data_IF_773003393619
#
_entry.id   IF_773003393619
#
_cell.length_a   1.000
_cell.length_b   1.000
_cell.length_c   1.000
_cell.angle_alpha   90.00
_cell.angle_beta   90.00
_cell.angle_gamma   90.00
#
_symmetry.space_group_name_H-M   'P 1'
#
loop_
_entity.id
_entity.type
_entity.pdbx_description
1 polymer ?
#
# COMPACT_ATOMS: atom_id res chain seq x y z
N UNK A 1 -21.05 -28.50 31.67
CA UNK A 1 -19.94 -27.47 31.76
C UNK A 1 -20.23 -26.58 30.63
N UNK A 2 -20.66 -25.20 30.52
CA UNK A 2 -20.65 -24.41 29.43
C UNK A 2 -19.40 -24.41 28.57
N UNK A 3 -19.71 -24.62 27.34
CA UNK A 3 -18.17 -24.67 26.79
C UNK A 3 -17.44 -22.88 26.63
N UNK A 4 -16.57 -22.38 26.58
CA UNK A 4 -16.09 -21.33 25.91
C UNK A 4 -15.92 -20.68 24.70
N UNK A 5 -17.07 -20.05 24.18
CA UNK A 5 -17.22 -19.45 22.61
C UNK A 5 -16.30 -18.91 22.36
N UNK A 6 -15.06 -19.72 21.19
CA UNK A 6 -13.71 -18.85 20.53
C UNK A 6 -14.49 -18.00 19.49
N UNK A 7 -14.42 -16.96 20.17
CA UNK A 7 -14.60 -16.02 18.50
C UNK A 7 -13.59 -15.86 17.76
N UNK A 8 -13.51 -16.25 16.41
CA UNK A 8 -12.26 -16.16 15.76
C UNK A 8 -11.74 -14.58 15.32
N UNK A 9 -10.46 -14.65 16.33
CA UNK A 9 -9.94 -13.43 15.81
C UNK A 9 -9.69 -13.17 14.14
N UNK A 10 -9.81 -14.30 13.17
CA UNK A 10 -9.47 -13.80 11.82
C UNK A 10 -10.07 -13.09 10.93
N UNK A 11 -10.67 -12.35 11.26
CA UNK A 11 -11.74 -10.88 10.23
C UNK A 11 -10.62 -10.24 10.06
N UNK A 12 -9.64 -9.48 10.98
CA UNK A 12 -8.57 -8.26 10.62
C UNK A 12 -7.76 -9.22 9.23
N UNK A 13 -7.16 -9.95 9.99
CA UNK A 13 -6.34 -10.47 9.29
C UNK A 13 -6.94 -10.68 7.80
N UNK A 14 -7.51 -11.78 8.02
CA UNK A 14 -7.71 -11.76 6.57
C UNK A 14 -7.89 -10.13 5.73
N UNK A 15 -8.80 -10.06 6.21
CA UNK A 15 -9.17 -8.53 5.53
C UNK A 15 -7.65 -7.59 4.61
N UNK A 16 -7.14 -7.89 5.91
CA UNK A 16 -4.86 -7.35 5.37
C UNK A 16 -4.62 -7.90 4.26
N UNK A 17 -4.84 -9.43 4.33
CA UNK A 17 -4.55 -9.88 3.33
C UNK A 17 -5.27 -9.80 1.86
N UNK A 18 -6.57 -10.06 1.94
CA UNK A 18 -6.83 -9.86 0.66
C UNK A 18 -7.15 -8.53 0.24
N UNK A 19 -6.80 -7.44 1.02
CA UNK A 19 -6.30 -5.94 0.40
C UNK A 19 -5.35 -6.21 -0.21
N UNK A 20 -4.34 -6.67 0.24
CA UNK A 20 -2.69 -6.82 -0.23
C UNK A 20 -2.35 -7.37 -1.44
N UNK A 21 -3.16 -8.57 -1.44
CA UNK A 21 -3.63 -9.15 -3.10
C UNK A 21 -4.28 -8.39 -3.72
N UNK A 22 -5.54 -7.53 -3.63
CA UNK A 22 -5.67 -6.83 -4.43
C UNK A 22 -5.28 -5.51 -4.56
N UNK A 23 -3.98 -5.70 -4.27
CA UNK A 23 -2.55 -4.23 -4.03
C UNK A 23 -1.85 -4.82 -5.06
N UNK A 24 -2.01 -5.91 -5.87
CA UNK A 24 -1.32 -6.58 -6.82
C UNK A 24 -2.00 -6.15 -8.11
N UNK A 25 -1.74 -4.81 -8.30
CA UNK A 25 -2.34 -4.72 -9.48
C UNK A 25 -1.72 -4.76 -10.79
N UNK A 26 -2.02 -5.71 -11.45
CA UNK A 26 -1.18 -6.32 -12.96
C UNK A 26 -1.26 -5.28 -13.83
N UNK A 27 0.51 -5.25 -13.32
CA UNK A 27 1.49 -4.22 -14.16
C UNK A 27 0.96 -4.88 -15.77
N UNK A 28 0.68 -5.01 -16.37
CA UNK A 28 0.39 -5.53 -18.23
C UNK A 28 1.44 -4.77 -18.47
N UNK A 29 2.46 -5.46 -18.70
CA UNK A 29 3.06 -5.62 -20.20
C UNK A 29 4.25 -4.20 -20.20
N UNK A 30 5.62 -4.26 -19.72
CA UNK A 30 6.45 -4.23 -20.80
C UNK A 30 7.74 -4.75 -20.61
N UNK A 31 8.45 -6.14 -21.04
CA UNK A 31 9.70 -6.33 -21.10
C UNK A 31 10.52 -5.33 -21.36
N UNK A 32 11.41 -5.26 -21.31
CA UNK A 32 13.08 -4.59 -21.79
C UNK A 32 13.28 -3.44 -20.61
N UNK A 33 13.88 -3.16 -20.03
CA UNK A 33 16.04 -3.37 -20.14
C UNK A 33 16.16 -3.73 -18.75
N UNK A 34 17.06 -4.36 -18.94
CA UNK A 34 18.39 -4.71 -18.03
C UNK A 34 19.51 -3.62 -18.19
N UNK A 35 20.32 -2.89 -17.16
CA UNK A 35 21.62 -2.23 -17.00
C UNK A 35 21.12 -0.87 -17.34
N UNK A 36 21.55 -0.08 -16.16
CA UNK A 36 22.39 0.62 -15.66
C UNK A 36 22.94 1.05 -14.44
N UNK A 37 24.01 0.66 -13.67
CA UNK A 37 24.33 0.96 -12.33
C UNK A 37 24.56 2.67 -12.13
N UNK A 38 23.62 2.98 -11.33
CA UNK A 38 23.70 4.60 -10.56
C UNK A 38 23.75 4.25 -9.22
N UNK A 39 24.75 5.38 -7.72
CA UNK A 39 24.63 5.04 -6.78
C UNK A 39 23.72 5.52 -6.17
N UNK A 40 24.12 4.88 -4.28
CA UNK A 40 22.91 5.51 -3.81
C UNK A 40 23.29 6.78 -3.43
N UNK A 41 22.86 8.04 -3.68
CA UNK A 41 22.81 9.07 -3.15
C UNK A 41 21.22 9.61 -1.99
N UNK A 42 21.49 9.48 -0.66
CA UNK A 42 21.37 10.35 -0.21
C UNK A 42 19.83 10.48 0.25
N UNK A 43 18.97 9.96 1.55
CA UNK A 43 17.29 10.35 1.71
C UNK A 43 17.29 9.67 3.04
N UNK A 44 17.37 9.64 4.11
CA UNK A 44 17.27 8.98 5.31
C UNK A 44 15.87 10.11 5.66
N UNK A 45 15.11 9.09 5.52
CA UNK A 45 13.76 9.85 5.83
C UNK A 45 12.88 8.47 6.30
N UNK A 46 13.76 8.09 7.49
CA UNK A 46 12.83 7.43 8.52
C UNK A 46 11.60 8.38 9.07
N UNK A 47 10.44 8.51 8.09
CA UNK A 47 9.24 9.19 8.79
C UNK A 47 8.85 8.30 10.10
N UNK A 48 9.00 8.26 10.95
CA UNK A 48 8.11 8.00 11.92
C UNK A 48 7.14 8.32 11.91
N UNK A 49 6.03 6.87 12.28
CA UNK A 49 4.92 7.05 12.80
C UNK A 49 3.80 8.18 12.49
N UNK A 50 3.09 8.06 11.21
CA UNK A 50 2.52 8.80 11.29
C UNK A 50 2.35 10.59 10.50
N UNK A 51 1.57 10.76 10.01
CA UNK A 51 1.16 12.20 9.64
C UNK A 51 1.92 12.06 8.19
N UNK A 52 0.52 12.62 7.02
CA UNK A 52 1.06 13.20 5.72
C UNK A 52 1.02 12.38 4.69
N UNK A 53 0.41 12.24 4.03
CA UNK A 53 -0.35 12.60 2.59
C UNK A 53 -0.40 13.77 2.33
N UNK A 54 -0.02 14.51 2.49
CA UNK A 54 0.02 15.90 2.02
C UNK A 54 0.94 16.46 0.24
N UNK A 55 1.77 15.00 0.51
CA UNK A 55 2.18 15.22 -1.16
C UNK A 55 0.80 15.34 -1.87
N UNK A 56 0.73 16.29 -2.92
CA UNK A 56 -0.33 16.53 -3.93
C UNK A 56 -0.38 15.18 -4.64
N UNK A 57 -1.21 14.47 -4.21
CA UNK A 57 -1.30 12.98 -5.11
C UNK A 57 -1.97 13.08 -6.45
N UNK A 58 -2.53 13.84 -6.29
CA UNK A 58 -3.81 14.31 -7.78
C UNK A 58 -2.66 14.88 -8.96
N UNK A 59 -1.47 15.67 -8.36
CA UNK A 59 -0.51 15.99 -9.53
C UNK A 59 0.36 14.88 -9.73
N UNK A 60 0.81 13.76 -9.03
CA UNK A 60 1.70 12.94 -9.25
C UNK A 60 1.09 11.69 -10.18
N UNK A 61 2.19 11.79 -11.30
CA UNK A 61 2.46 10.91 -12.35
C UNK A 61 2.04 9.67 -11.91
N UNK A 62 0.91 8.98 -12.84
CA UNK A 62 0.30 7.72 -12.11
C UNK A 62 1.55 6.49 -11.61
N UNK A 63 2.73 6.53 -12.41
CA UNK A 63 3.80 5.19 -12.28
C UNK A 63 4.12 5.63 -10.82
N UNK A 64 4.75 7.01 -10.22
CA UNK A 64 4.70 7.15 -8.90
C UNK A 64 3.91 7.43 -7.86
N UNK A 65 2.90 7.42 -8.29
CA UNK A 65 1.53 6.78 -7.36
C UNK A 65 1.11 5.38 -7.09
N UNK A 66 1.28 4.40 -8.34
CA UNK A 66 0.86 3.20 -8.04
C UNK A 66 2.89 2.91 -7.21
N UNK A 67 3.96 3.07 -7.60
CA UNK A 67 4.99 3.26 -6.43
C UNK A 67 4.74 3.51 -4.69
N UNK A 68 4.14 4.48 -4.53
CA UNK A 68 3.52 4.56 -3.37
C UNK A 68 2.78 4.06 -2.98
N UNK A 69 1.77 3.41 -3.60
CA UNK A 69 0.49 2.73 -2.94
C UNK A 69 1.79 1.20 -2.95
N UNK A 70 2.31 0.41 -3.47
CA UNK A 70 2.99 -0.45 -3.19
C UNK A 70 3.96 -0.40 -1.91
N UNK A 71 4.50 0.95 -1.57
CA UNK A 71 5.13 1.46 -0.66
C UNK A 71 4.30 0.73 0.70
N UNK A 72 2.98 1.79 0.77
CA UNK A 72 2.44 2.05 1.95
C UNK A 72 1.63 0.67 2.69
N UNK A 73 1.37 -0.54 0.97
CA UNK A 73 1.11 -1.56 1.57
C UNK A 73 1.93 -2.64 2.28
N UNK A 74 2.87 -2.31 1.57
CA UNK A 74 3.93 -3.14 2.40
C UNK A 74 4.52 -2.91 3.74
N UNK A 75 4.25 -1.72 4.76
CA UNK A 75 4.44 -1.02 5.51
C UNK A 75 3.10 -1.48 6.22
N UNK A 76 1.58 -1.36 5.45
CA UNK A 76 0.49 -2.12 6.31
C UNK A 76 1.02 -2.98 6.81
N UNK A 77 1.90 -4.28 5.97
CA UNK A 77 1.71 -5.76 5.86
C UNK A 77 2.90 -5.91 7.28
N UNK A 78 4.02 -4.88 6.82
CA UNK A 78 4.46 -4.73 8.32
C UNK A 78 4.01 -4.91 9.77
N UNK A 79 3.28 -3.73 9.72
CA UNK A 79 2.59 -3.13 11.20
C UNK A 79 1.76 -4.19 11.07
N UNK A 80 0.67 -5.28 10.42
CA UNK A 80 0.08 -5.90 10.38
C UNK A 80 0.24 -7.43 11.23
N UNK A 81 1.67 -7.71 11.36
CA UNK A 81 2.84 -8.56 11.35
C UNK A 81 3.07 -8.39 12.70
N UNK A 82 3.39 -6.78 13.18
CA UNK A 82 3.78 -6.73 14.45
C UNK A 82 2.64 -6.52 15.31
N UNK A 83 1.16 -6.91 14.87
CA UNK A 83 0.25 -6.65 15.30
C UNK A 83 -0.16 -5.29 15.91
N UNK A 84 0.47 -4.21 15.20
CA UNK A 84 0.20 -2.93 15.00
C UNK A 84 -1.10 -2.39 14.29
N UNK A 85 -2.24 -3.01 14.86
CA UNK A 85 -3.15 -3.08 13.91
C UNK A 85 -4.27 -1.75 14.30
N UNK A 86 -4.33 -0.32 14.91
CA UNK A 86 -4.44 0.61 14.46
C UNK A 86 -3.73 1.52 13.33
N UNK A 87 -2.63 1.36 13.34
CA UNK A 87 -1.44 1.63 12.38
C UNK A 87 -1.89 0.95 11.07
N UNK A 88 -1.91 -0.62 10.92
CA UNK A 88 -2.21 -1.25 9.50
C UNK A 88 -3.74 -0.65 9.21
N UNK A 89 -4.73 -0.37 9.84
CA UNK A 89 -6.24 0.18 10.14
C UNK A 89 -6.06 1.46 9.00
N UNK A 90 -5.31 2.12 9.53
CA UNK A 90 -5.44 3.74 8.74
C UNK A 90 -4.31 3.40 7.35
N UNK A 91 -3.08 2.64 7.65
CA UNK A 91 -2.51 3.08 6.30
C UNK A 91 -3.59 2.33 5.24
N UNK A 92 -4.35 1.29 5.64
CA UNK A 92 -5.37 0.54 4.47
C UNK A 92 -6.20 1.71 4.00
N UNK A 93 -7.02 2.25 4.74
CA UNK A 93 -7.55 3.10 4.20
C UNK A 93 -7.15 4.73 3.76
N UNK A 94 -5.55 4.44 3.55
CA UNK A 94 -5.11 5.54 2.67
C UNK A 94 -4.10 4.62 1.56
N UNK A 95 -4.32 3.78 1.97
CA UNK A 95 -3.98 2.64 0.46
C UNK A 95 -4.95 2.49 -0.48
N UNK A 96 -6.96 2.37 0.06
CA UNK A 96 -7.77 2.13 -0.44
C UNK A 96 -7.73 3.32 -1.36
N UNK A 97 -7.95 4.70 -0.62
CA UNK A 97 -8.27 6.03 -1.27
C UNK A 97 -7.15 6.29 -2.80
N UNK A 98 -5.88 6.02 -2.64
CA UNK A 98 -5.11 6.08 -3.04
C UNK A 98 -4.87 5.38 -4.77
N UNK A 99 -5.72 4.05 -4.07
CA UNK A 99 -6.48 3.30 -5.44
C UNK A 99 -7.13 3.64 -6.11
N UNK A 100 -8.34 4.24 -5.62
CA UNK A 100 -9.41 5.03 -6.21
C UNK A 100 -8.93 5.97 -6.88
N UNK A 101 -8.03 6.84 -6.90
CA UNK A 101 -7.59 7.83 -7.04
C UNK A 101 -6.60 7.49 -8.62
N UNK A 102 -5.61 6.28 -8.48
CA UNK A 102 -5.26 5.70 -9.71
C UNK A 102 -6.17 4.61 -10.58
N UNK A 103 -7.12 4.51 -10.07
CA UNK A 103 -8.50 3.56 -10.83
C UNK A 103 -9.43 4.90 -12.07
N UNK A 104 -9.00 5.88 -11.09
CA UNK A 104 -9.62 7.46 -11.82
C UNK A 104 -8.66 7.97 -12.75
N UNK A 105 -7.46 7.97 -12.45
CA UNK A 105 -6.54 8.18 -13.71
C UNK A 105 -6.49 7.61 -14.72
N UNK A 106 -6.47 6.27 -14.57
CA UNK A 106 -6.90 4.94 -15.81
C UNK A 106 -8.05 5.55 -16.53
N UNK A 107 -9.49 5.35 -15.82
CA UNK A 107 -10.50 5.64 -16.58
C UNK A 107 -10.35 7.22 -16.82
N UNK A 108 -9.60 7.93 -16.94
CA UNK A 108 -9.11 9.35 -17.73
C UNK A 108 -8.45 8.94 -18.94
N UNK A 109 -7.84 8.09 -18.98
CA UNK A 109 -7.09 7.44 -20.01
C UNK A 109 -5.35 8.46 -20.07
N UNK A 110 -4.63 8.58 -18.44
CA UNK A 110 -3.62 9.10 -18.19
C UNK A 110 -2.98 7.81 -17.90
N UNK A 111 -2.21 7.54 -18.67
CA UNK A 111 -0.81 6.42 -18.20
C UNK A 111 0.43 6.98 -17.88
#
# INVERSE_FOLDING_TARGET
>A
DPQPLRKKIADILDRVYTEAEDAEVPVGGSGRNASRGKKPEQGDRVRSAGVLVDKDVKAMPRAELADLIAQLTEQMMGAARDLQFELAARLRDEVADLKKELRGMDAAGLK
#
